data_IF_131360296267
#
_entry.id   IF_131360296267
#
_cell.length_a   1.000
_cell.length_b   1.000
_cell.length_c   1.000
_cell.angle_alpha   90.00
_cell.angle_beta   90.00
_cell.angle_gamma   90.00
#
_symmetry.space_group_name_H-M   'P 1'
#
loop_
_entity.id
_entity.type
_entity.pdbx_description
1 polymer ?
#
# COMPACT_ATOMS: atom_id res chain seq x y z
N UNK A 1 -14.21 -11.47 26.13
CA UNK A 1 -12.92 -10.89 26.27
C UNK A 1 -12.50 -10.07 24.39
N UNK A 2 -13.26 -8.91 24.36
CA UNK A 2 -12.81 -8.06 22.91
C UNK A 2 -11.18 -8.16 23.00
N UNK A 3 -10.57 -9.13 22.53
CA UNK A 3 -9.18 -8.36 21.83
C UNK A 3 -9.11 -7.53 21.27
N UNK A 4 -8.76 -5.77 22.22
CA UNK A 4 -8.27 -4.67 21.66
C UNK A 4 -7.06 -5.35 21.03
N UNK A 5 -7.03 -5.49 19.39
CA UNK A 5 -5.75 -5.97 18.71
C UNK A 5 -5.62 -4.47 18.36
N UNK A 6 -4.87 -3.86 19.25
CA UNK A 6 -4.07 -2.67 18.90
C UNK A 6 -3.22 -2.81 17.65
N UNK A 7 -3.56 -2.88 16.36
CA UNK A 7 -2.59 -3.03 15.10
C UNK A 7 -1.53 -1.74 15.09
N UNK A 8 -1.40 -1.31 15.98
CA UNK A 8 -0.15 0.02 15.88
C UNK A 8 1.22 -0.93 15.59
N UNK A 9 1.79 -1.92 15.68
CA UNK A 9 2.52 -2.59 15.38
C UNK A 9 2.80 -3.25 13.97
N UNK A 10 1.21 -3.87 13.36
CA UNK A 10 0.99 -4.69 11.97
C UNK A 10 1.81 -3.20 10.89
N UNK A 11 2.41 -4.18 10.27
CA UNK A 11 3.29 -3.61 9.40
C UNK A 11 2.75 -4.05 7.88
N UNK A 12 2.33 -2.32 6.90
CA UNK A 12 1.66 -2.57 6.04
C UNK A 12 2.71 -2.09 5.04
N UNK A 13 2.67 -3.26 3.83
CA UNK A 13 3.54 -2.76 2.23
C UNK A 13 2.75 -1.83 1.82
N UNK A 14 3.95 -0.45 1.73
CA UNK A 14 3.24 0.40 0.53
C UNK A 14 4.49 0.51 -0.11
N UNK A 15 3.41 0.18 -1.58
CA UNK A 15 4.44 -0.13 -2.88
C UNK A 15 4.11 1.29 -3.69
N UNK A 16 5.63 1.65 -4.48
CA UNK A 16 5.62 3.11 -5.30
C UNK A 16 4.99 2.53 -6.59
N UNK A 17 4.07 3.57 -6.38
CA UNK A 17 3.32 3.72 -8.30
C UNK A 17 4.48 3.65 -9.62
N UNK A 18 5.33 4.57 -9.35
CA UNK A 18 6.14 4.79 -10.27
C UNK A 18 7.19 3.81 -10.71
N UNK A 19 7.65 3.32 -9.55
CA UNK A 19 8.85 1.99 -9.76
C UNK A 19 8.68 0.89 -9.16
N UNK A 20 7.62 0.66 -7.98
CA UNK A 20 7.09 -0.68 -7.77
C UNK A 20 8.06 -1.17 -7.00
N UNK A 21 8.67 -0.20 -6.19
CA UNK A 21 9.28 -0.27 -4.64
C UNK A 21 8.47 -0.78 -3.81
N UNK A 22 8.83 -1.80 -3.10
CA UNK A 22 7.94 -2.12 -1.80
C UNK A 22 8.47 -1.41 -0.51
N UNK A 23 8.68 -0.87 0.64
CA UNK A 23 8.94 -0.69 1.56
C UNK A 23 7.69 -1.16 2.65
N UNK A 24 8.00 -1.86 3.92
CA UNK A 24 7.16 -1.64 4.95
C UNK A 24 7.55 -0.86 5.66
N UNK A 25 6.20 -0.46 6.50
CA UNK A 25 6.28 0.52 7.62
C UNK A 25 4.63 0.15 8.18
N UNK A 26 4.71 0.60 9.80
CA UNK A 26 4.02 0.12 10.93
C UNK A 26 2.44 0.85 10.47
N UNK A 27 1.38 0.31 11.01
CA UNK A 27 0.24 1.61 11.30
C UNK A 27 0.34 2.49 12.08
N UNK A 28 1.15 2.59 13.09
CA UNK A 28 1.25 3.49 13.75
C UNK A 28 1.92 5.10 13.05
N UNK A 29 3.40 4.49 11.98
CA UNK A 29 3.92 5.09 11.29
C UNK A 29 3.03 5.69 10.55
N UNK A 30 2.12 5.20 9.58
CA UNK A 30 0.98 5.39 8.62
C UNK A 30 0.23 6.26 9.31
N UNK A 31 -0.37 6.55 10.63
CA UNK A 31 -1.26 6.83 10.96
C UNK A 31 -0.63 8.96 11.61
N UNK A 32 0.58 8.20 11.45
CA UNK A 32 1.36 9.89 11.90
C UNK A 32 2.06 10.24 10.76
N UNK A 33 2.19 9.51 9.31
CA UNK A 33 2.55 10.04 8.63
C UNK A 33 1.80 10.09 7.11
N UNK A 34 1.48 11.27 6.60
CA UNK A 34 0.60 10.97 4.90
C UNK A 34 1.54 11.12 4.08
N UNK A 35 2.75 10.90 4.12
CA UNK A 35 3.80 10.74 3.00
C UNK A 35 4.77 10.20 2.77
N UNK A 36 5.21 9.47 1.99
CA UNK A 36 6.75 8.93 2.35
C UNK A 36 7.55 8.49 0.96
N UNK A 37 8.89 9.47 1.14
CA UNK A 37 9.54 9.46 0.24
C UNK A 37 9.74 7.12 -0.53
N UNK A 38 10.20 7.53 -1.54
CA UNK A 38 10.04 5.83 -2.48
C UNK A 38 11.62 6.02 -2.35
N UNK A 39 12.06 5.42 -1.33
CA UNK A 39 13.98 4.99 -1.20
C UNK A 39 14.22 3.98 -2.66
N UNK A 40 13.40 3.91 -3.75
CA UNK A 40 13.45 3.66 -5.09
C UNK A 40 13.60 4.44 -5.98
N UNK A 41 13.11 5.73 -6.09
CA UNK A 41 13.16 6.49 -6.78
C UNK A 41 12.91 7.53 -6.79
N UNK A 42 13.21 7.83 -5.23
CA UNK A 42 13.08 9.50 -4.53
C UNK A 42 11.43 10.24 -4.79
N UNK A 43 10.54 10.00 -5.36
CA UNK A 43 9.33 10.04 -5.64
C UNK A 43 8.38 9.94 -4.25
N UNK A 44 7.62 11.19 -3.92
CA UNK A 44 6.65 11.31 -3.24
C UNK A 44 5.52 10.57 -3.32
N UNK A 45 5.46 9.68 -2.32
CA UNK A 45 4.19 8.05 -2.42
C UNK A 45 3.15 8.98 -1.34
N UNK A 46 1.88 9.33 -1.71
CA UNK A 46 0.96 9.83 -1.16
C UNK A 46 0.17 8.62 -0.24
N UNK A 47 0.14 8.46 0.71
CA UNK A 47 -0.38 7.37 2.09
C UNK A 47 -1.67 8.40 2.50
N UNK A 48 -2.84 8.72 2.11
CA UNK A 48 -3.97 9.16 2.00
C UNK A 48 -4.60 6.96 2.47
N UNK A 49 -5.56 7.21 3.28
CA UNK A 49 -6.22 6.20 3.70
C UNK A 49 -7.17 5.56 2.94
N UNK A 50 -7.94 6.52 1.95
CA UNK A 50 -8.33 6.32 0.57
C UNK A 50 -7.76 5.59 -0.76
N UNK A 51 -6.63 5.36 -1.06
CA UNK A 51 -5.51 5.02 -1.89
C UNK A 51 -5.24 3.62 -1.90
N UNK A 52 -5.43 2.56 -0.83
CA UNK A 52 -5.16 1.76 -0.49
C UNK A 52 -6.37 0.72 -1.02
N UNK A 53 -7.44 1.34 -1.41
CA UNK A 53 -8.30 0.39 -1.54
C UNK A 53 -8.15 -0.11 -2.91
N UNK A 54 -6.82 0.18 -4.13
CA UNK A 54 -6.33 -0.23 -5.41
C UNK A 54 -5.34 -1.47 -5.54
N UNK A 55 -4.93 -2.09 -4.74
CA UNK A 55 -4.26 -3.23 -4.66
C UNK A 55 -5.02 -4.51 -3.96
N UNK A 56 -5.93 -4.72 -4.97
CA UNK A 56 -7.09 -6.02 -4.84
C UNK A 56 -7.35 -6.09 -5.99
N UNK A 57 -7.12 -6.38 -7.55
CA UNK A 57 -7.27 -6.83 -8.55
C UNK A 57 -6.08 -7.65 -8.79
N UNK A 58 -5.99 -8.30 -8.27
CA UNK A 58 -4.99 -9.75 -9.09
C UNK A 58 -5.40 -9.91 -10.57
N UNK A 59 -4.77 -10.24 -11.55
CA UNK A 59 -4.68 -11.05 -11.93
C UNK A 59 -6.15 -11.55 -13.23
N UNK A 60 -6.97 -11.05 -12.98
CA UNK A 60 -7.86 -11.46 -14.21
C UNK A 60 -7.44 -11.52 -15.79
N UNK A 61 -7.16 -12.65 -16.21
CA UNK A 61 -6.59 -13.13 -17.57
C UNK A 61 -6.60 -12.21 -18.53
N UNK A 62 -6.34 -11.79 -19.42
CA UNK A 62 -6.04 -11.07 -21.00
C UNK A 62 -6.73 -12.65 -21.15
N UNK A 63 -7.69 -12.70 -22.35
CA UNK A 63 -7.53 -13.17 -23.25
C UNK A 63 -8.71 -13.31 -24.34
N UNK A 64 -8.07 -12.11 -25.17
CA UNK A 64 -9.15 -11.98 -26.26
C UNK A 64 -9.57 -12.68 -27.05
N UNK A 65 -10.88 -13.15 -27.17
CA UNK A 65 -11.13 -13.75 -28.27
C UNK A 65 -12.29 -13.51 -29.00
N UNK A 66 -12.97 -12.71 -29.88
CA UNK A 66 -13.66 -12.22 -30.37
C UNK A 66 -14.36 -13.21 -31.73
N UNK A 67 -15.33 -14.03 -31.58
CA UNK A 67 -15.65 -14.11 -33.34
C UNK A 67 -17.80 -14.00 -32.73
#
# INVERSE_FOLDING_TARGET
>A
METDRSFEDDEIGVVCAECAYETRKSVRWLRAHTQAECMGCGAIVDIESRNFRKIATGTGRATEVGD
#
